data_IF_323966087971
#
_entry.id   IF_323966087971
#
_cell.length_a   1.000
_cell.length_b   1.000
_cell.length_c   1.000
_cell.angle_alpha   90.00
_cell.angle_beta   90.00
_cell.angle_gamma   90.00
#
_symmetry.space_group_name_H-M   'P 1'
#
loop_
_entity.id
_entity.type
_entity.pdbx_description
1 polymer ?
#
# COMPACT_ATOMS: atom_id res chain seq x y z
N UNK A 1 6.37 -2.34 0.04
CA UNK A 1 7.40 -3.38 -1.01
C UNK A 1 8.85 -3.13 -1.12
N UNK A 2 9.14 -3.87 -0.76
CA UNK A 2 10.94 -3.77 -1.16
C UNK A 2 11.00 -4.92 -1.90
N UNK A 3 12.33 -5.13 -2.26
CA UNK A 3 13.45 -5.88 -2.93
C UNK A 3 13.99 -6.69 -1.95
N UNK A 4 13.91 -8.33 -2.05
CA UNK A 4 14.52 -8.94 -1.47
C UNK A 4 16.39 -9.28 -2.04
N UNK A 5 16.97 -9.45 -1.74
CA UNK A 5 18.93 -9.76 -1.77
C UNK A 5 19.43 -8.64 -2.49
N UNK A 6 18.97 -7.56 -1.66
CA UNK A 6 19.85 -6.37 -2.21
C UNK A 6 20.91 -6.79 -0.86
N UNK A 7 21.92 -5.20 -1.21
CA UNK A 7 22.55 -4.84 -0.64
C UNK A 7 22.68 -4.94 1.31
N UNK A 8 21.05 -4.12 1.47
CA UNK A 8 20.51 -4.08 2.76
C UNK A 8 19.53 -5.08 2.73
N UNK A 9 19.54 -5.45 4.75
CA UNK A 9 18.20 -6.31 4.86
C UNK A 9 17.10 -6.08 4.60
N UNK A 10 15.77 -7.13 4.35
CA UNK A 10 14.44 -6.49 4.13
C UNK A 10 14.40 -5.91 5.98
N UNK A 11 13.49 -4.77 5.19
CA UNK A 11 12.98 -4.15 6.73
C UNK A 11 11.60 -5.02 7.22
N UNK A 12 11.61 -4.89 8.24
CA UNK A 12 10.30 -6.09 9.24
C UNK A 12 9.65 -5.02 10.21
N UNK A 13 10.06 -3.95 10.74
CA UNK A 13 9.05 -2.62 11.02
C UNK A 13 8.86 -1.67 10.84
N UNK A 14 8.00 -0.82 10.69
CA UNK A 14 7.93 0.21 10.71
C UNK A 14 8.05 1.12 10.57
N UNK A 15 8.91 1.36 12.32
CA UNK A 15 9.67 2.46 12.49
C UNK A 15 11.33 2.02 11.67
N UNK A 16 11.78 1.18 11.03
CA UNK A 16 12.65 0.89 10.00
C UNK A 16 12.36 2.06 8.84
N UNK A 17 11.20 2.31 8.46
CA UNK A 17 11.00 3.82 7.49
C UNK A 17 11.40 4.88 8.03
N UNK A 18 12.38 5.30 8.73
CA UNK A 18 12.46 6.37 9.19
C UNK A 18 14.06 6.87 8.45
N UNK A 19 14.01 8.03 7.56
CA UNK A 19 15.28 8.10 7.12
C UNK A 19 15.47 7.35 5.11
N UNK A 20 14.31 6.64 5.12
CA UNK A 20 13.71 5.70 4.05
C UNK A 20 13.30 6.35 3.22
N UNK A 21 13.60 6.49 1.32
CA UNK A 21 13.03 6.81 0.22
C UNK A 21 11.77 5.97 -0.31
N UNK A 22 10.69 6.80 -0.18
CA UNK A 22 9.69 5.78 -0.61
C UNK A 22 8.54 6.52 -1.07
N UNK A 23 8.04 5.57 -2.25
CA UNK A 23 7.67 6.49 -3.73
C UNK A 23 6.27 5.92 -3.91
N UNK A 24 5.40 7.06 -3.77
CA UNK A 24 3.80 6.24 -3.71
C UNK A 24 3.04 7.02 -5.19
N UNK A 25 1.93 6.93 -5.43
CA UNK A 25 0.74 7.83 -6.47
C UNK A 25 0.15 8.23 -5.29
N UNK A 26 -0.48 9.48 -5.32
CA UNK A 26 -1.49 10.24 -5.20
C UNK A 26 -2.95 9.52 -5.07
N UNK A 27 -3.49 9.85 -3.46
CA UNK A 27 -4.58 8.84 -2.72
C UNK A 27 -4.38 8.37 -1.87
N UNK A 28 -5.29 6.73 -1.34
CA UNK A 28 -4.99 6.50 -0.04
C UNK A 28 -3.83 6.01 0.65
N UNK A 29 -2.49 5.46 -0.18
CA UNK A 29 -1.31 5.14 0.03
C UNK A 29 -0.87 6.00 0.94
N UNK A 30 -0.49 7.25 -0.23
CA UNK A 30 0.19 8.67 0.29
C UNK A 30 -0.70 9.11 1.48
N UNK A 31 -1.62 9.45 1.51
CA UNK A 31 -2.39 9.67 2.76
C UNK A 31 -2.30 8.56 4.15
N UNK A 32 -1.89 7.63 3.77
CA UNK A 32 -2.08 6.70 4.54
C UNK A 32 -0.28 6.81 5.51
N UNK A 33 0.77 6.98 4.31
CA UNK A 33 2.28 6.62 4.97
C UNK A 33 2.72 8.12 5.56
N UNK A 34 1.53 9.35 5.00
CA UNK A 34 2.03 10.57 5.66
C UNK A 34 1.07 10.50 7.30
N UNK A 35 0.39 9.96 7.34
CA UNK A 35 -0.07 9.78 8.41
C UNK A 35 0.58 8.99 9.89
N UNK A 36 1.20 7.83 8.93
CA UNK A 36 2.20 7.28 9.12
C UNK A 36 3.87 7.69 10.05
N UNK A 37 4.14 8.36 9.07
CA UNK A 37 4.84 9.41 9.15
C UNK A 37 5.00 10.26 10.43
N UNK A 38 3.51 11.05 10.76
CA UNK A 38 3.26 11.81 11.75
C UNK A 38 3.48 11.02 13.18
N UNK A 39 2.95 9.92 13.09
CA UNK A 39 2.47 8.39 14.20
C UNK A 39 4.00 8.52 14.66
N UNK A 40 4.92 8.63 13.39
CA UNK A 40 6.78 8.10 14.19
C UNK A 40 7.64 9.25 14.78
N UNK A 41 7.26 10.32 14.25
CA UNK A 41 7.35 11.79 14.73
C UNK A 41 8.23 12.00 14.01
N UNK A 42 7.77 11.94 12.54
CA UNK A 42 8.36 12.14 11.04
C UNK A 42 9.50 11.52 10.57
N UNK A 43 10.17 11.92 9.48
CA UNK A 43 11.53 11.23 8.90
C UNK A 43 11.35 10.62 7.85
N UNK A 44 10.15 9.79 7.27
CA UNK A 44 10.13 9.29 6.07
C UNK A 44 10.13 10.00 4.82
N UNK A 45 10.92 9.73 3.62
CA UNK A 45 11.21 11.02 2.78
C UNK A 45 9.90 10.46 1.98
N UNK A 46 8.82 10.78 1.95
CA UNK A 46 7.69 10.76 1.06
C UNK A 46 7.79 11.37 -0.37
N UNK A 47 8.24 10.45 -1.44
CA UNK A 47 8.25 10.97 -2.30
C UNK A 47 6.92 10.74 -3.11
N UNK A 48 6.00 11.78 -3.58
CA UNK A 48 4.63 11.80 -4.31
C UNK A 48 4.70 11.68 -5.57
N UNK A 49 4.43 10.83 -6.79
CA UNK A 49 5.10 9.73 -7.93
C UNK A 49 3.44 10.76 -8.66
N UNK A 50 3.11 12.20 -9.30
CA UNK A 50 2.14 12.56 -9.92
C UNK A 50 2.00 12.31 -11.27
N UNK A 51 3.16 11.89 -12.13
CA UNK A 51 3.37 11.63 -13.20
C UNK A 51 2.34 10.42 -13.57
N UNK A 52 1.24 10.98 -14.69
CA UNK A 52 -0.01 10.06 -14.95
C UNK A 52 0.14 8.97 -16.24
N UNK A 53 1.38 9.03 -16.29
CA UNK A 53 1.91 7.80 -17.39
C UNK A 53 2.61 6.85 -16.72
N UNK A 54 2.78 6.87 -14.88
CA UNK A 54 3.44 6.32 -14.27
C UNK A 54 2.18 5.56 -13.19
N UNK A 55 1.96 3.91 -13.74
CA UNK A 55 0.72 3.22 -12.38
C UNK A 55 1.44 2.81 -11.18
N UNK A 56 0.72 2.66 -10.35
CA UNK A 56 1.54 1.74 -9.26
C UNK A 56 2.12 0.85 -9.17
N UNK A 57 1.31 -0.36 -10.03
CA UNK A 57 2.16 -1.34 -11.34
C UNK A 57 3.86 -0.86 -11.59
N UNK A 58 3.75 0.39 -11.82
CA UNK A 58 4.97 0.63 -12.94
C UNK A 58 6.39 1.04 -11.23
N UNK A 59 5.88 1.46 -10.22
CA UNK A 59 5.95 1.54 -9.38
C UNK A 59 6.29 0.20 -8.31
N UNK A 60 5.84 -1.05 -8.77
CA UNK A 60 6.14 -2.02 -7.90
C UNK A 60 7.32 -2.67 -8.87
N UNK A 61 7.44 -2.18 -10.29
CA UNK A 61 8.54 -3.28 -11.12
C UNK A 61 9.46 -1.88 -11.18
N UNK A 62 9.43 -1.07 -10.63
CA UNK A 62 10.69 0.17 -10.07
C UNK A 62 11.46 -0.60 -9.34
N UNK A 63 10.65 -0.89 -8.07
CA UNK A 63 11.39 -1.73 -6.84
C UNK A 63 12.16 -2.90 -7.00
N UNK A 64 11.15 -3.79 -8.19
CA UNK A 64 11.60 -5.14 -8.53
C UNK A 64 13.05 -5.39 -9.64
N UNK A 65 13.13 -3.81 -10.30
CA UNK A 65 14.63 -3.57 -10.93
C UNK A 65 15.57 -3.14 -10.10
N UNK A 66 15.31 -2.53 -8.61
CA UNK A 66 16.44 -1.57 -7.88
C UNK A 66 15.97 -0.24 -8.59
N UNK A 67 15.74 0.40 -9.42
CA UNK A 67 15.76 1.81 -9.63
C UNK A 67 14.93 2.50 -8.82
N UNK A 68 14.28 2.08 -7.86
CA UNK A 68 13.30 2.78 -6.02
C UNK A 68 13.63 1.49 -5.32
N UNK A 69 13.66 2.37 -3.81
CA UNK A 69 14.17 1.40 -2.82
C UNK A 69 12.46 0.21 -2.43
N UNK A 70 11.71 1.45 -2.34
CA UNK A 70 10.23 1.27 -1.73
C UNK A 70 9.06 1.87 -2.53
N UNK A 71 8.05 0.99 -2.67
CA UNK A 71 6.39 1.36 -2.83
C UNK A 71 5.75 1.01 -1.71
N UNK A 72 4.54 1.63 -2.08
CA UNK A 72 2.71 0.93 -1.13
C UNK A 72 2.11 0.60 -2.15
N UNK A 73 1.39 -0.43 -1.99
CA UNK A 73 0.24 -1.17 -2.59
C UNK A 73 -0.87 -1.56 -1.47
N UNK A 74 -1.65 -2.36 -2.09
CA UNK A 74 -2.87 -3.32 -1.64
C UNK A 74 -2.31 -4.76 -1.83
N UNK A 75 -2.65 -5.48 -0.74
CA UNK A 75 -1.84 -6.68 -0.47
C UNK A 75 -1.93 -7.82 -1.53
N UNK A 76 -3.00 -7.88 -2.05
CA UNK A 76 -3.75 -8.06 -3.09
C UNK A 76 -3.08 -8.14 -4.36
N UNK A 77 -2.78 -6.66 -4.71
CA UNK A 77 -1.85 -6.62 -5.38
C UNK A 77 -0.49 -6.61 -5.61
N UNK A 78 0.15 -6.80 -3.99
CA UNK A 78 1.52 -6.96 -3.89
C UNK A 78 1.98 -8.56 -4.34
N UNK A 79 0.67 -9.37 -3.33
CA UNK A 79 1.11 -11.04 -4.00
C UNK A 79 0.56 -11.43 -5.46
N UNK A 80 -0.09 -10.70 -5.71
CA UNK A 80 -0.27 -11.21 -7.65
C UNK A 80 1.17 -10.86 -8.20
N UNK A 81 1.93 -9.33 -8.15
CA UNK A 81 3.05 -9.27 -8.00
C UNK A 81 4.59 -9.97 -7.59
N UNK A 82 4.21 -10.58 -6.50
CA UNK A 82 5.22 -11.59 -6.17
C UNK A 82 5.30 -12.85 -7.24
N UNK A 83 4.57 -12.97 -7.98
CA UNK A 83 4.26 -14.36 -8.99
C UNK A 83 4.95 -13.67 -10.33
N UNK A 84 5.18 -12.74 -10.46
CA UNK A 84 5.91 -12.28 -11.63
C UNK A 84 7.39 -11.93 -11.10
N UNK A 85 7.62 -11.30 -9.87
CA UNK A 85 8.52 -10.83 -9.25
C UNK A 85 9.30 -11.62 -8.17
N UNK A 86 9.23 -12.89 -8.14
CA UNK A 86 10.49 -13.69 -6.85
C UNK A 86 11.03 -12.74 -5.86
N UNK A 87 11.73 -12.13 -6.28
CA UNK A 87 12.67 -10.83 -5.85
C UNK A 87 12.11 -10.05 -4.86
N UNK A 88 9.96 -9.52 -4.61
CA UNK A 88 10.10 -8.83 -3.90
C UNK A 88 9.79 -9.60 -2.67
N UNK A 89 9.25 -8.47 -2.03
CA UNK A 89 9.45 -8.28 -0.42
C UNK A 89 8.31 -7.52 -0.33
N UNK A 90 6.91 -8.53 0.36
CA UNK A 90 5.94 -7.95 0.74
C UNK A 90 5.19 -7.91 2.12
N UNK A 91 6.07 -8.13 2.87
CA UNK A 91 6.22 -8.55 4.72
C UNK A 91 6.19 -7.72 5.47
N UNK A 92 6.63 -6.32 5.25
CA UNK A 92 6.36 -4.63 5.75
C UNK A 92 5.02 -4.41 5.62
N UNK A 93 3.86 -4.99 6.97
CA UNK A 93 2.36 -4.37 6.57
C UNK A 93 2.52 -2.44 7.40
N UNK A 94 2.02 -1.91 6.74
CA UNK A 94 1.63 -0.78 7.17
C UNK A 94 0.86 -0.13 8.11
N UNK A 95 -0.35 -1.40 7.22
CA UNK A 95 -1.62 -0.99 8.18
C UNK A 95 -2.32 -1.87 8.18
N UNK A 96 -3.30 -1.53 9.24
CA UNK A 96 -4.36 -3.01 9.49
C UNK A 96 -5.25 -3.15 8.19
N UNK A 97 -5.67 -4.20 8.14
CA UNK A 97 -6.83 -4.86 7.13
C UNK A 97 -7.55 -3.66 7.32
N UNK A 98 -8.64 -3.48 6.61
CA UNK A 98 -9.58 -2.31 6.58
C UNK A 98 -10.34 -3.15 5.75
N UNK A 99 -11.93 -3.25 6.64
CA UNK A 99 -13.16 -3.98 5.99
C UNK A 99 -13.57 -3.27 4.95
N UNK A 100 -13.38 -4.04 4.02
CA UNK A 100 -14.08 -3.39 3.10
C UNK A 100 -15.81 -3.31 3.02
N UNK A 101 -16.33 -2.40 2.93
CA UNK A 101 -17.53 -1.87 2.81
C UNK A 101 -18.68 -1.39 1.76
N UNK A 102 -19.73 -1.48 1.16
CA UNK A 102 -20.60 -1.10 0.14
C UNK A 102 -21.68 0.42 1.05
N UNK A 103 -21.36 1.23 0.01
CA UNK A 103 -21.90 2.45 0.10
C UNK A 103 -22.97 2.33 -0.10
N UNK A 104 -24.24 2.95 0.50
CA UNK A 104 -25.68 3.40 -0.44
C UNK A 104 -25.79 5.25 0.16
N UNK A 105 -27.19 5.51 -0.68
CA UNK A 105 -27.38 7.19 -0.24
C UNK A 105 -28.38 6.71 0.63
N UNK A 106 -28.37 7.35 1.73
CA UNK A 106 -28.63 7.61 3.12
C UNK A 106 -30.49 7.67 2.84
N UNK A 107 -31.39 7.81 1.56
CA UNK A 107 -32.42 8.04 1.74
C UNK A 107 -32.82 6.53 1.43
N UNK A 108 -32.10 5.61 1.04
CA UNK A 108 -32.47 4.23 0.46
C UNK A 108 -32.09 2.88 1.47
N UNK A 109 -32.84 3.02 2.75
CA UNK A 109 -32.78 2.09 3.65
C UNK A 109 -32.61 0.88 3.50
N UNK A 110 -33.83 0.74 2.49
CA UNK A 110 -33.85 -1.21 2.14
C UNK A 110 -33.03 -1.59 1.42
N UNK A 111 -32.20 -0.56 0.53
CA UNK A 111 -30.88 -1.14 -0.29
C UNK A 111 -29.84 -1.35 0.67
N UNK A 112 -29.64 -0.47 1.76
CA UNK A 112 -29.00 -0.98 2.92
C UNK A 112 -28.91 -1.96 3.87
N UNK A 113 -30.14 -2.09 4.05
CA UNK A 113 -30.61 -3.70 4.18
C UNK A 113 -30.57 -5.00 3.56
N UNK A 114 -30.86 -4.55 2.45
CA UNK A 114 -30.37 -5.85 1.55
C UNK A 114 -28.68 -6.05 1.43
N UNK A 115 -28.13 -5.18 1.34
CA UNK A 115 -26.75 -5.15 1.47
C UNK A 115 -25.70 -5.59 2.58
N UNK A 116 -26.17 -5.36 3.98
CA UNK A 116 -26.05 -6.37 4.98
C UNK A 116 -26.85 -7.53 5.22
N UNK A 117 -27.79 -7.26 4.75
CA UNK A 117 -28.07 -9.17 4.96
C UNK A 117 -27.48 -10.21 4.07
N UNK A 118 -27.32 -9.81 2.67
CA UNK A 118 -26.14 -9.98 1.65
C UNK A 118 -24.94 -10.56 2.80
N UNK A 119 -24.21 -9.65 3.46
CA UNK A 119 -23.01 -9.61 3.94
C UNK A 119 -23.19 -10.60 4.83
N UNK A 120 -24.52 -10.58 6.05
CA UNK A 120 -23.93 -11.52 7.44
C UNK A 120 -24.51 -13.26 7.04
N UNK A 121 -24.86 -13.25 5.28
CA UNK A 121 -24.97 -14.76 4.79
C UNK A 121 -23.93 -15.31 4.41
N UNK A 122 -23.02 -14.45 4.28
CA UNK A 122 -21.80 -14.64 2.94
C UNK A 122 -20.27 -14.45 3.81
#
# INVERSE_FOLDING_TARGET
MQRNGGRTKPLKDVTELIGKDVYVKPGKYYERLVNLDEELGGGIHIHKVTNDSISAEDLITQVAQGKIPYTVADNDVAQLNTTYYPNLNIGLSISFDQRASWAVRKDCPQLAAAANKWHEEN
#
